data_IF_554045193135
#
_entry.id   IF_554045193135
#
_cell.length_a   1.000
_cell.length_b   1.000
_cell.length_c   1.000
_cell.angle_alpha   90.00
_cell.angle_beta   90.00
_cell.angle_gamma   90.00
#
_symmetry.space_group_name_H-M   'P 1'
#
loop_
_entity.id
_entity.type
_entity.pdbx_description
1 polymer ?
#
# COMPACT_ATOMS: atom_id res chain seq x y z
N UNK A 1 1.82 11.35 3.93
CA UNK A 1 2.36 11.30 4.93
C UNK A 1 2.87 10.03 4.46
N UNK A 2 4.30 9.66 4.33
CA UNK A 2 4.64 8.46 3.62
C UNK A 2 5.63 7.88 5.13
N UNK A 3 5.42 6.77 5.48
CA UNK A 3 6.44 6.28 6.65
C UNK A 3 7.34 4.78 5.90
N UNK A 4 8.16 4.30 5.68
CA UNK A 4 8.64 3.04 5.17
C UNK A 4 9.07 2.43 6.65
N UNK A 5 8.62 1.74 7.34
CA UNK A 5 9.25 0.71 8.20
C UNK A 5 10.48 -0.53 7.70
N UNK A 6 10.49 -0.72 6.76
CA UNK A 6 11.68 -1.31 6.40
C UNK A 6 12.41 -1.04 5.27
N UNK A 7 13.72 -0.32 5.38
CA UNK A 7 14.49 0.15 4.53
C UNK A 7 15.23 -0.91 3.69
N UNK A 8 14.86 -1.99 3.58
CA UNK A 8 15.34 -2.88 2.59
C UNK A 8 14.52 -3.49 1.63
N UNK A 9 13.70 -3.03 1.84
CA UNK A 9 12.62 -3.27 0.51
C UNK A 9 12.42 -1.97 -0.37
N UNK A 10 12.71 -0.75 -0.44
CA UNK A 10 12.53 -0.02 -0.95
C UNK A 10 13.66 1.07 -0.75
N UNK A 11 14.95 0.98 -0.37
CA UNK A 11 16.03 1.51 0.16
C UNK A 11 16.55 3.13 -0.45
N UNK A 12 16.07 3.37 -2.15
CA UNK A 12 15.84 4.76 -2.21
C UNK A 12 14.54 5.23 -2.52
N UNK A 13 14.56 6.69 -2.21
CA UNK A 13 13.72 7.60 -3.14
C UNK A 13 13.19 7.37 -4.07
N UNK A 14 13.62 6.79 -5.14
CA UNK A 14 13.39 6.95 -6.57
C UNK A 14 12.57 5.13 -6.52
N UNK A 15 12.60 4.50 -6.11
CA UNK A 15 12.43 3.28 -5.97
C UNK A 15 11.09 3.30 -5.29
N UNK A 16 10.95 4.07 -3.67
CA UNK A 16 9.53 4.38 -3.52
C UNK A 16 8.53 5.29 -3.99
N UNK A 17 9.01 6.28 -4.55
CA UNK A 17 8.59 6.60 -5.67
C UNK A 17 7.54 6.01 -6.77
N UNK A 18 8.65 5.05 -7.08
CA UNK A 18 7.89 4.42 -8.80
C UNK A 18 6.79 3.33 -8.17
N UNK A 19 7.30 2.57 -7.07
CA UNK A 19 6.47 1.80 -5.80
C UNK A 19 4.75 2.59 -6.31
N UNK A 20 5.21 3.73 -5.36
CA UNK A 20 4.31 4.50 -4.92
C UNK A 20 3.11 4.78 -6.33
N UNK A 21 3.85 5.39 -7.37
CA UNK A 21 3.23 5.32 -8.78
C UNK A 21 2.39 4.06 -9.69
N UNK A 22 2.76 2.74 -8.73
CA UNK A 22 2.16 1.56 -9.51
C UNK A 22 1.00 1.20 -8.52
N UNK A 23 1.27 1.72 -7.04
CA UNK A 23 -0.25 1.55 -6.45
C UNK A 23 -0.92 2.58 -6.72
N UNK A 24 -0.70 3.31 -7.11
CA UNK A 24 -1.74 4.33 -7.26
C UNK A 24 -2.52 4.33 -8.83
N UNK A 25 -1.85 3.81 -10.04
CA UNK A 25 -2.19 3.62 -11.29
C UNK A 25 -3.13 2.39 -11.09
N UNK A 26 -2.35 1.38 -10.03
CA UNK A 26 -3.57 0.42 -9.92
C UNK A 26 -5.04 0.48 -9.38
N UNK A 27 -4.80 1.26 -8.07
CA UNK A 27 -5.85 1.40 -7.34
C UNK A 27 -6.97 2.88 -7.48
N UNK A 28 -6.62 4.20 -8.36
CA UNK A 28 -7.07 5.10 -8.15
C UNK A 28 -8.38 5.41 -9.58
N UNK A 29 -8.61 3.86 -9.64
CA UNK A 29 -9.94 3.77 -10.86
C UNK A 29 -10.68 2.27 -10.10
N UNK A 30 -10.16 1.79 -8.87
CA UNK A 30 -10.85 0.38 -8.88
C UNK A 30 -11.54 0.94 -7.64
N UNK A 31 -12.76 0.24 -7.32
CA UNK A 31 -13.90 -0.06 -6.38
C UNK A 31 -13.39 -0.87 -5.26
N UNK A 32 -11.89 -1.75 -5.16
CA UNK A 32 -11.81 -2.98 -4.55
C UNK A 32 -11.16 -1.76 -3.03
N UNK A 33 -11.37 -2.64 -2.25
CA UNK A 33 -10.24 -2.12 -1.18
C UNK A 33 -9.00 -2.83 -0.61
N UNK A 34 -8.79 -3.53 -1.69
CA UNK A 34 -7.25 -4.47 -1.55
C UNK A 34 -6.81 -4.57 -2.71
N UNK A 35 -5.61 -4.47 -3.09
CA UNK A 35 -4.92 -5.18 -3.99
C UNK A 35 -3.27 -5.80 -3.99
N UNK A 36 -3.07 -6.94 -4.91
CA UNK A 36 -1.91 -7.18 -4.53
C UNK A 36 -0.97 -6.70 -5.90
N UNK A 37 0.63 -6.31 -5.68
CA UNK A 37 1.53 -6.03 -6.33
C UNK A 37 2.68 -6.00 -5.96
N UNK A 38 3.64 -6.27 -6.53
CA UNK A 38 5.07 -6.95 -6.33
C UNK A 38 5.07 -8.03 -4.91
N UNK A 39 4.41 -8.84 -4.88
CA UNK A 39 4.41 -9.76 -3.83
C UNK A 39 4.02 -9.35 -2.42
N UNK A 40 3.51 -7.90 -2.21
CA UNK A 40 2.93 -7.06 -1.26
C UNK A 40 1.02 -7.31 -1.67
N UNK A 41 0.77 -7.10 -0.30
CA UNK A 41 -0.64 -6.94 -0.24
C UNK A 41 -0.97 -5.56 0.06
N UNK A 42 -1.52 -4.78 -0.37
CA UNK A 42 -2.22 -3.01 -0.35
C UNK A 42 -3.50 -3.34 0.15
N UNK A 43 -3.64 -2.73 1.46
CA UNK A 43 -4.91 -2.16 1.74
C UNK A 43 -5.26 -0.66 1.90
N UNK A 44 -6.37 -0.29 0.73
CA UNK A 44 -6.49 1.39 0.56
C UNK A 44 -8.07 1.63 0.68
N UNK A 45 -8.09 2.71 1.00
CA UNK A 45 -9.52 3.97 0.96
C UNK A 45 -9.02 4.88 0.48
N UNK A 46 -10.34 5.62 -0.33
CA UNK A 46 -10.24 7.01 -1.31
C UNK A 46 -11.18 7.71 -0.14
N UNK A 47 -11.53 8.97 -0.19
CA UNK A 47 -12.23 9.52 0.07
C UNK A 47 -12.10 11.06 -0.50
N UNK A 48 -12.80 11.75 -1.29
CA UNK A 48 -12.88 12.60 -2.36
C UNK A 48 -11.86 12.49 -3.15
N UNK A 49 -10.17 13.14 -2.77
CA UNK A 49 -9.13 13.86 -2.78
C UNK A 49 -7.94 13.02 -2.20
N UNK A 50 -8.51 11.95 -1.24
CA UNK A 50 -7.27 11.38 -0.61
C UNK A 50 -7.25 10.51 -0.72
N UNK A 51 -6.15 9.45 -0.90
CA UNK A 51 -6.01 8.05 -0.93
C UNK A 51 -5.16 7.69 0.51
N UNK A 52 -5.35 6.75 1.04
CA UNK A 52 -5.05 6.18 2.34
C UNK A 52 -4.45 4.75 1.90
N UNK A 53 -3.16 4.55 1.70
CA UNK A 53 -2.63 3.00 1.79
C UNK A 53 -2.19 2.87 2.84
N UNK A 54 -2.21 1.16 3.09
CA UNK A 54 -0.95 0.19 4.32
C UNK A 54 -0.66 -0.68 3.01
N UNK A 55 0.72 -0.77 3.47
CA UNK A 55 1.03 -2.27 2.36
C UNK A 55 2.04 -2.91 3.57
N UNK A 56 1.86 -3.96 3.23
CA UNK A 56 2.58 -5.43 3.92
C UNK A 56 2.99 -6.57 2.68
N UNK A 57 3.79 -7.08 3.52
CA UNK A 57 4.23 -8.38 2.73
C UNK A 57 2.99 -9.47 2.45
N UNK A 58 3.08 -10.39 1.44
CA UNK A 58 1.83 -11.31 1.29
C UNK A 58 2.24 -12.50 2.18
N UNK A 59 3.13 -12.73 3.08
CA UNK A 59 3.41 -13.19 3.69
C UNK A 59 3.20 -12.68 5.56
N UNK A 60 2.57 -11.97 5.53
CA UNK A 60 1.93 -11.71 7.11
C UNK A 60 0.30 -11.65 6.08
N UNK A 61 -0.14 -12.10 8.02
CA UNK A 61 -1.34 -12.50 8.18
C UNK A 61 -2.39 -11.59 7.11
N UNK A 62 -3.20 -11.53 6.33
CA UNK A 62 -4.05 -10.34 5.95
C UNK A 62 -5.00 -9.94 6.73
N UNK A 63 -5.52 -10.64 7.85
CA UNK A 63 -6.48 -10.50 8.95
C UNK A 63 -5.72 -9.23 10.01
N UNK A 64 -4.43 -9.19 10.01
CA UNK A 64 -3.53 -8.11 11.08
C UNK A 64 -3.50 -6.95 10.26
N UNK A 65 -3.20 -6.69 8.95
CA UNK A 65 -2.93 -6.02 7.60
C UNK A 65 -4.45 -4.64 8.25
N UNK A 66 -5.62 -5.47 8.34
CA UNK A 66 -6.84 -5.24 8.25
C UNK A 66 -7.26 -4.76 9.57
N UNK A 67 -6.42 -5.05 10.10
CA UNK A 67 -6.91 -4.78 12.07
C UNK A 67 -6.15 -3.47 12.09
N UNK A 68 -4.81 -3.70 11.65
CA UNK A 68 -3.77 -2.39 11.93
C UNK A 68 -4.60 -1.08 11.23
N UNK A 69 -5.72 -1.30 9.99
CA UNK A 69 -6.14 -0.19 9.12
C UNK A 69 -7.37 0.57 10.20
N UNK A 70 -8.43 -0.73 10.99
CA UNK A 70 -9.05 0.51 11.67
C UNK A 70 -8.38 0.21 13.09
N UNK A 71 -7.30 0.82 13.63
CA UNK A 71 -7.15 1.41 14.73
C UNK A 71 -6.45 2.95 14.52
#
# INVERSE_FOLDING_TARGET
LFQYYDPEFYPSIKDQKNFERKVFNKTHKADNEIAFLEGMTIVYKNSIDLFFYVVGSAQENEVLLFFWFFF
#
